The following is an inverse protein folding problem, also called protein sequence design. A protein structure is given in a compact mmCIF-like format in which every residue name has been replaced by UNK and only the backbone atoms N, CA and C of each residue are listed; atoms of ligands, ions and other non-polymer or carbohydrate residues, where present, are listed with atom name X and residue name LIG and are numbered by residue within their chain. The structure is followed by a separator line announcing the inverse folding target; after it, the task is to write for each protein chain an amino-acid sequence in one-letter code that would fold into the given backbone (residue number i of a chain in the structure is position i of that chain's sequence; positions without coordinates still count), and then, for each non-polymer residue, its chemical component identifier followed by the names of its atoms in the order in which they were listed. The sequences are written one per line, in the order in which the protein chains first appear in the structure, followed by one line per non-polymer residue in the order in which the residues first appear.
data_IF_358093398345
#
_entry.id   IF_358093398345
#
_cell.length_a   1.000
_cell.length_b   1.000
_cell.length_c   1.000
_cell.angle_alpha   90.00
_cell.angle_beta   90.00
_cell.angle_gamma   90.00
#
_symmetry.space_group_name_H-M   'P 1'
#
loop_
_entity.id
_entity.type
_entity.pdbx_description
1 polymer ?
#
# COMPACT_ATOMS: atom_id res chain seq x y z
N UNK A 1 43.89 -10.55 -5.88
CA UNK A 1 43.30 -10.11 -4.64
C UNK A 1 42.14 -9.69 -4.52
N UNK A 2 41.24 -10.03 -3.26
CA UNK A 2 39.72 -9.39 -3.63
C UNK A 2 39.89 -8.05 -2.43
N UNK A 3 39.33 -6.79 -3.36
CA UNK A 3 38.16 -5.73 -2.84
C UNK A 3 36.76 -5.94 -2.62
N UNK A 4 36.11 -6.89 -2.01
CA UNK A 4 34.13 -6.76 -2.08
C UNK A 4 34.03 -7.66 -0.91
N UNK A 5 34.07 -6.94 0.23
CA UNK A 5 33.41 -6.93 0.81
C UNK A 5 32.91 -5.15 2.36
N UNK A 6 33.57 -4.02 1.97
CA UNK A 6 33.18 -3.26 2.85
C UNK A 6 32.14 -2.76 2.44
N UNK A 7 31.39 -2.52 1.82
CA UNK A 7 30.02 -1.81 1.68
C UNK A 7 28.87 -2.62 2.49
N UNK A 8 29.42 -3.79 2.19
CA UNK A 8 27.79 -4.78 2.93
C UNK A 8 27.99 -4.51 4.60
N UNK A 9 28.97 -4.63 5.12
CA UNK A 9 29.24 -4.29 6.40
C UNK A 9 28.37 -3.07 6.83
N UNK A 10 28.72 -1.64 6.83
CA UNK A 10 27.86 -0.46 6.87
C UNK A 10 26.88 -0.38 6.76
N UNK A 11 26.43 -0.97 6.10
CA UNK A 11 24.80 -0.70 5.45
C UNK A 11 24.14 -1.82 6.70
N UNK A 12 24.41 -2.52 7.68
CA UNK A 12 23.31 -3.35 8.49
C UNK A 12 23.42 -2.52 9.95
N UNK A 13 24.22 -1.83 10.21
CA UNK A 13 24.75 -0.94 11.75
C UNK A 13 23.94 -0.14 11.31
N UNK A 14 23.88 0.98 10.39
CA UNK A 14 23.38 2.04 10.73
C UNK A 14 21.87 2.74 10.65
N UNK A 15 20.90 1.39 9.87
CA UNK A 15 19.25 1.34 9.43
C UNK A 15 18.59 0.95 10.61
N UNK A 16 19.70 0.49 11.54
CA UNK A 16 18.49 -0.15 12.88
C UNK A 16 17.53 0.70 13.31
N UNK A 17 18.26 1.72 14.14
CA UNK A 17 17.86 2.60 14.60
C UNK A 17 16.32 3.77 14.21
N UNK A 18 16.72 3.69 12.89
CA UNK A 18 15.00 4.33 12.08
C UNK A 18 13.82 3.73 11.71
N UNK A 19 14.04 2.42 11.93
CA UNK A 19 13.14 1.60 11.71
C UNK A 19 12.48 1.00 13.17
N UNK A 20 12.47 1.63 14.00
CA UNK A 20 12.00 1.15 15.30
C UNK A 20 10.94 2.23 15.81
N UNK A 21 11.27 3.77 14.91
CA UNK A 21 10.10 4.60 15.32
C UNK A 21 8.70 4.22 14.14
N UNK A 22 8.93 3.73 13.79
CA UNK A 22 7.51 3.31 12.29
C UNK A 22 6.86 2.46 13.08
N UNK A 23 6.84 1.99 13.61
CA UNK A 23 6.28 0.76 14.21
C UNK A 23 4.03 1.21 14.81
N UNK A 24 4.13 2.41 14.89
CA UNK A 24 3.00 2.80 15.45
C UNK A 24 1.84 2.81 14.19
N UNK A 25 2.25 2.42 13.14
CA UNK A 25 1.11 3.56 12.17
C UNK A 25 0.17 1.91 11.42
N UNK A 26 -1.94 2.31 12.16
CA UNK A 26 -2.54 0.87 11.51
C UNK A 26 -3.15 1.55 9.98
N UNK A 27 -2.77 2.75 9.64
CA UNK A 27 -3.21 3.07 8.45
C UNK A 27 -3.41 1.99 7.31
N UNK A 28 -4.76 1.68 6.46
CA UNK A 28 -4.59 0.99 5.71
C UNK A 28 -4.44 1.27 4.18
N UNK A 29 -3.50 2.29 4.12
CA UNK A 29 -3.10 3.35 2.88
C UNK A 29 -2.22 2.70 2.49
N UNK A 30 -1.84 1.62 0.79
CA UNK A 30 -1.38 0.69 0.54
C UNK A 30 -0.48 1.59 -1.00
N UNK A 31 -0.33 2.45 -1.30
CA UNK A 31 0.86 3.79 -2.04
C UNK A 31 1.54 2.56 -2.82
N UNK A 32 1.64 2.82 -4.37
CA UNK A 32 2.55 2.48 -5.16
C UNK A 32 3.78 2.67 -5.44
N UNK A 33 3.51 4.28 -5.07
CA UNK A 33 4.32 5.22 -5.43
C UNK A 33 6.31 4.75 -5.87
N UNK A 34 5.19 4.90 -7.75
CA UNK A 34 6.70 3.89 -8.78
C UNK A 34 5.75 5.17 -10.29
N UNK A 35 6.78 5.45 -11.06
CA UNK A 35 6.04 5.67 -12.16
C UNK A 35 5.59 4.24 -12.81
N UNK A 36 5.02 4.73 -14.00
CA UNK A 36 4.51 3.55 -14.92
C UNK A 36 5.61 3.46 -15.51
N UNK A 37 6.61 3.37 -15.47
CA UNK A 37 8.30 2.76 -16.65
C UNK A 37 8.46 1.96 -14.99
N UNK A 38 9.16 0.65 -15.66
CA UNK A 38 9.76 -0.33 -15.10
C UNK A 38 11.60 -0.12 -14.87
N UNK A 39 11.82 -0.48 -13.65
CA UNK A 39 13.38 -0.75 -13.30
C UNK A 39 14.19 -1.59 -14.45
N UNK A 40 15.32 -0.91 -15.24
CA UNK A 40 15.61 -1.93 -15.95
C UNK A 40 15.98 -3.58 -15.18
N UNK A 41 16.38 -4.56 -15.97
CA UNK A 41 16.76 -5.57 -15.56
C UNK A 41 17.96 -5.80 -14.77
N UNK A 42 18.19 -6.25 -13.56
CA UNK A 42 18.69 -6.26 -12.39
C UNK A 42 18.94 -5.02 -11.24
N UNK A 43 18.74 -3.72 -11.86
CA UNK A 43 18.14 -2.57 -10.98
C UNK A 43 17.80 -3.22 -9.72
N UNK A 44 17.89 -2.07 -9.01
CA UNK A 44 17.19 -2.21 -7.40
C UNK A 44 16.65 -0.92 -7.04
N UNK A 45 15.17 -1.16 -6.19
CA UNK A 45 15.03 0.61 -5.85
C UNK A 45 14.44 0.00 -4.54
N UNK A 46 14.67 1.07 -3.35
CA UNK A 46 14.54 0.46 -2.27
C UNK A 46 14.05 2.08 -1.51
N UNK A 47 12.65 2.26 -0.76
CA UNK A 47 12.13 3.22 -0.51
C UNK A 47 11.37 3.14 1.16
N UNK A 48 11.24 4.15 1.72
CA UNK A 48 11.18 4.74 2.85
C UNK A 48 9.70 6.07 3.18
N UNK A 49 9.07 5.88 3.54
CA UNK A 49 8.44 7.03 3.81
C UNK A 49 6.52 7.17 4.58
N UNK A 50 5.67 7.79 4.52
CA UNK A 50 4.46 7.44 5.21
C UNK A 50 3.47 7.34 4.10
N UNK A 51 2.53 6.74 4.85
CA UNK A 51 1.11 6.94 3.93
C UNK A 51 0.01 7.19 4.66
N UNK A 52 -1.13 8.06 4.22
CA UNK A 52 -2.43 8.50 5.23
C UNK A 52 -3.38 7.54 4.05
N UNK A 53 -4.43 7.36 5.20
CA UNK A 53 -5.81 7.11 4.50
C UNK A 53 -7.02 7.46 5.43
N UNK A 54 -7.69 8.67 4.74
CA UNK A 54 -8.62 9.42 5.07
C UNK A 54 -10.23 9.37 3.86
N UNK A 55 -11.01 8.98 5.23
CA UNK A 55 -12.10 8.61 5.13
C UNK A 55 -13.17 9.80 4.47
N UNK A 56 -14.06 10.13 4.12
CA UNK A 56 -14.57 11.77 3.26
C UNK A 56 -15.74 11.48 3.43
N UNK A 57 -16.59 10.41 3.81
CA UNK A 57 -17.96 10.37 3.73
C UNK A 57 -18.23 9.39 5.33
N UNK A 58 -19.42 10.17 5.84
CA UNK A 58 -19.87 9.54 7.04
C UNK A 58 -20.71 8.44 6.78
N UNK A 59 -20.31 7.26 8.25
CA UNK A 59 -21.33 6.07 7.72
C UNK A 59 -22.95 6.29 8.24
N UNK A 60 -23.41 5.40 7.23
CA UNK A 60 -25.27 5.93 7.20
C UNK A 60 -25.96 5.52 8.69
N UNK A 61 -25.30 4.77 9.67
CA UNK A 61 -26.17 5.16 10.87
C UNK A 61 -25.51 6.28 11.49
N UNK A 62 -26.83 6.82 12.45
CA UNK A 62 -26.99 8.13 13.25
C UNK A 62 -25.64 8.00 14.43
N UNK A 63 -25.20 8.96 14.61
CA UNK A 63 -23.89 8.53 15.77
C UNK A 63 -24.55 8.35 16.94
N UNK A 64 -24.28 7.33 18.03
CA UNK A 64 -24.70 7.13 18.73
C UNK A 64 -25.24 5.65 19.20
N UNK A 65 -25.83 5.39 18.17
CA UNK A 65 -26.67 4.10 18.14
C UNK A 65 -25.62 2.85 18.19
N UNK A 66 -25.82 1.79 18.38
CA UNK A 66 -25.33 0.33 18.95
C UNK A 66 -25.11 -0.16 17.37
N UNK A 67 -26.06 0.35 16.30
CA UNK A 67 -25.43 0.20 14.84
C UNK A 67 -24.13 0.73 14.38
N UNK A 68 -23.99 2.31 15.04
CA UNK A 68 -22.67 3.17 14.29
C UNK A 68 -21.59 3.16 15.02
N UNK A 69 -22.07 2.13 16.43
CA UNK A 69 -20.66 1.69 16.85
C UNK A 69 -20.17 0.40 16.36
N UNK A 70 -20.64 -0.43 15.33
CA UNK A 70 -20.58 -1.29 14.76
C UNK A 70 -19.73 -1.49 13.34
N UNK A 71 -20.48 -0.47 12.83
CA UNK A 71 -20.17 0.30 11.22
C UNK A 71 -18.92 0.78 11.70
N UNK A 72 -18.16 1.18 12.76
CA UNK A 72 -17.46 2.00 13.18
C UNK A 72 -16.08 1.00 12.97
N UNK A 73 -16.41 0.17 14.28
CA UNK A 73 -15.68 -0.99 13.91
C UNK A 73 -15.60 -1.73 13.02
N UNK A 74 -16.48 -1.91 12.25
CA UNK A 74 -15.92 -2.62 10.78
C UNK A 74 -15.60 -1.84 9.97
N UNK A 75 -15.56 -0.22 9.73
CA UNK A 75 -14.98 0.61 8.96
C UNK A 75 -13.41 0.81 9.41
N UNK A 76 -12.82 0.24 10.85
CA UNK A 76 -11.90 0.34 10.96
C UNK A 76 -10.81 -0.80 10.64
N UNK A 77 -11.69 -2.04 10.80
CA UNK A 77 -11.02 -3.31 10.02
C UNK A 77 -11.17 -3.58 8.96
N UNK A 78 -11.77 -2.72 8.15
CA UNK A 78 -11.74 -2.77 6.78
C UNK A 78 -10.89 -2.12 6.03
N UNK A 79 -10.99 -0.31 6.04
CA UNK A 79 -10.73 0.66 5.17
C UNK A 79 -9.36 1.40 6.29
N UNK A 80 -9.49 0.56 7.56
CA UNK A 80 -8.19 1.44 8.87
C UNK A 80 -7.98 2.95 8.34
N UNK A 81 -8.68 4.33 8.62
CA UNK A 81 -8.18 5.49 8.30
C UNK A 81 -6.98 6.02 9.45
N UNK A 82 -5.78 6.00 8.85
CA UNK A 82 -4.72 6.35 10.07
C UNK A 82 -3.78 6.42 8.87
N UNK A 83 -2.40 7.17 9.27
CA UNK A 83 -1.53 7.24 8.90
C UNK A 83 -0.39 6.03 8.88
N UNK A 84 0.21 5.17 8.32
CA UNK A 84 0.97 3.92 8.30
C UNK A 84 2.52 4.73 7.96
N UNK A 85 3.51 4.37 7.89
CA UNK A 85 4.66 3.85 7.63
C UNK A 85 4.32 2.81 6.11
N UNK A 86 5.79 3.37 5.58
CA UNK A 86 5.63 3.01 4.19
C UNK A 86 7.18 2.48 3.79
N UNK A 87 7.50 1.42 3.39
CA UNK A 87 9.00 0.75 3.40
C UNK A 87 8.79 -0.24 1.60
N UNK A 88 8.99 -0.18 0.80
CA UNK A 88 9.10 -1.10 -0.24
C UNK A 88 10.90 -1.00 -1.06
N UNK A 89 10.88 -2.61 -1.41
CA UNK A 89 11.91 -2.79 -2.08
C UNK A 89 11.57 -3.32 -3.36
N UNK A 90 12.17 -2.90 -4.43
CA UNK A 90 11.68 -3.21 -5.92
C UNK A 90 12.87 -3.80 -6.31
N UNK A 91 12.73 -4.99 -7.31
CA UNK A 91 13.87 -5.15 -8.42
C UNK A 91 13.28 -5.22 -10.17
N UNK A 92 14.03 -4.68 -11.06
CA UNK A 92 13.82 -5.06 -12.58
C UNK A 92 14.13 -6.11 -13.13
N UNK A 93 13.26 -6.55 -13.95
CA UNK A 93 13.52 -8.05 -14.68
C UNK A 93 13.39 -8.11 -15.76
N UNK A 94 14.27 -9.42 -16.89
CA UNK A 94 14.01 -9.11 -18.19
C UNK A 94 12.11 -8.75 -18.72
N UNK A 95 12.75 -8.30 -19.76
CA UNK A 95 11.35 -7.99 -20.52
C UNK A 95 10.64 -7.07 -20.16
N UNK A 96 11.25 -5.71 -19.80
CA UNK A 96 10.39 -4.83 -19.27
C UNK A 96 9.49 -5.02 -18.20
N UNK A 97 9.64 -5.91 -16.99
CA UNK A 97 9.01 -6.45 -16.17
C UNK A 97 9.70 -5.87 -14.89
N UNK A 98 8.50 -5.69 -14.00
CA UNK A 98 9.50 -5.50 -12.21
C UNK A 98 8.81 -6.20 -11.72
N UNK A 99 9.43 -6.69 -10.20
CA UNK A 99 8.35 -7.17 -9.10
C UNK A 99 8.86 -6.39 -7.62
N UNK A 100 7.97 -6.02 -6.77
CA UNK A 100 8.05 -5.39 -5.60
C UNK A 100 7.73 -6.00 -4.85
N UNK A 101 8.29 -5.75 -3.20
CA UNK A 101 7.77 -6.15 -2.31
C UNK A 101 7.29 -4.61 -1.15
N UNK A 102 6.39 -4.52 -1.08
CA UNK A 102 5.81 -3.03 0.43
C UNK A 102 5.25 -3.31 1.12
N UNK A 103 5.60 -2.75 2.54
CA UNK A 103 5.04 -2.95 3.74
C UNK A 103 4.28 -1.56 4.55
N UNK A 104 2.89 -1.15 4.93
CA UNK A 104 2.40 -0.27 5.53
C UNK A 104 1.86 -0.42 6.51
N UNK A 105 2.36 -0.50 7.66
CA UNK A 105 2.01 -0.68 9.25
C UNK A 105 1.05 -1.94 8.96
N UNK A 106 -0.29 -2.21 8.46
CA UNK A 106 -0.89 -3.04 8.47
C UNK A 106 -0.77 -3.84 7.46
N UNK A 107 -0.18 -4.19 6.35
CA UNK A 107 -0.48 -4.58 5.08
C UNK A 107 1.25 -5.20 4.60
N UNK A 108 1.18 -6.16 3.77
CA UNK A 108 2.65 -6.63 3.47
C UNK A 108 1.69 -6.59 2.11
N UNK A 109 2.37 -5.99 0.49
CA UNK A 109 2.39 -6.39 -0.43
C UNK A 109 3.36 -6.84 -1.38
N UNK A 110 2.91 -8.03 -2.18
CA UNK A 110 4.09 -8.37 -2.90
C UNK A 110 3.13 -7.99 -4.48
N UNK A 111 4.17 -7.28 -5.82
CA UNK A 111 3.45 -6.99 -6.95
C UNK A 111 4.03 -7.54 -7.70
N UNK A 112 3.70 -7.88 -9.22
CA UNK A 112 4.66 -8.08 -10.46
C UNK A 112 3.56 -6.61 -11.28
N UNK A 113 4.59 -6.44 -12.62
CA UNK A 113 4.19 -5.54 -13.37
C UNK A 113 5.11 -5.57 -14.90
N UNK A 114 4.45 -5.46 -15.87
CA UNK A 114 4.49 -5.21 -16.58
C UNK A 114 4.56 -3.67 -17.87
N UNK A 115 5.54 -3.06 -18.07
CA UNK A 115 5.66 -1.98 -18.78
C UNK A 115 5.46 -1.40 -20.88
N UNK A 116 4.87 -0.96 -21.55
CA UNK A 116 4.52 -0.93 -22.41
C UNK A 116 5.01 0.01 -22.87
N UNK A 117 6.30 0.05 -23.99
CA UNK A 117 6.33 1.99 -24.29
C UNK A 117 6.05 1.98 -25.13
N UNK A 118 5.13 3.82 -24.81
CA UNK A 118 4.12 4.28 -26.13
C UNK A 118 5.08 4.70 -27.41
N UNK A 119 6.08 5.36 -27.09
CA UNK A 119 6.74 6.32 -28.01
C UNK A 119 8.36 5.88 -28.21
N UNK A 120 8.78 5.76 -29.40
CA UNK A 120 10.50 5.80 -29.25
C UNK A 120 11.60 6.27 -28.65
N UNK A 121 11.46 7.54 -27.76
CA UNK A 121 11.67 8.00 -26.80
C UNK A 121 11.89 7.09 -25.37
N UNK A 122 11.09 6.66 -25.06
CA UNK A 122 10.34 6.15 -24.11
C UNK A 122 10.25 6.54 -22.66
N UNK A 123 9.45 7.89 -23.41
CA UNK A 123 9.13 8.95 -22.79
C UNK A 123 7.85 8.90 -21.60
N UNK A 124 6.86 8.42 -22.53
CA UNK A 124 5.73 7.78 -22.15
C UNK A 124 5.14 6.00 -22.11
N UNK A 125 4.57 5.67 -21.05
CA UNK A 125 4.68 4.38 -20.93
C UNK A 125 3.58 4.11 -20.19
N UNK A 126 2.70 2.57 -20.47
CA UNK A 126 1.70 2.27 -20.11
C UNK A 126 2.18 0.97 -19.27
N UNK A 127 1.78 0.67 -18.08
CA UNK A 127 2.07 -0.21 -17.47
C UNK A 127 0.88 -0.74 -16.64
N UNK A 128 0.47 -2.42 -16.69
CA UNK A 128 -0.32 -3.17 -16.25
C UNK A 128 0.30 -4.30 -15.04
N UNK A 129 -0.30 -4.34 -13.86
CA UNK A 129 0.24 -4.82 -13.29
C UNK A 129 -0.72 -5.45 -11.91
N UNK A 130 -0.34 -6.82 -11.36
CA UNK A 130 -1.04 -7.50 -10.40
C UNK A 130 -0.60 -6.97 -8.99
N UNK A 131 -0.82 -7.14 -7.89
CA UNK A 131 -0.83 -7.06 -6.15
C UNK A 131 -1.90 -8.01 -5.71
N UNK A 132 -1.07 -8.51 -4.82
CA UNK A 132 -1.32 -9.42 -3.82
C UNK A 132 -0.86 -8.85 -2.12
N UNK A 133 -2.06 -8.30 -1.22
CA UNK A 133 -1.36 -8.01 -0.30
C UNK A 133 -2.14 -9.22 1.24
N UNK A 134 -1.45 -8.61 2.13
CA UNK A 134 -1.57 -10.06 3.28
C UNK A 134 -1.89 -8.49 4.60
N UNK A 135 -3.34 -8.82 5.08
CA UNK A 135 -3.34 -7.82 6.06
C UNK A 135 -3.15 -8.66 7.52
N UNK A 136 -2.23 -7.51 8.12
CA UNK A 136 -1.61 -7.75 9.68
C UNK A 136 -2.62 -7.02 10.28
N UNK A 137 -3.42 -7.38 10.52
CA UNK A 137 -4.78 -6.95 11.62
C UNK A 137 -4.56 -7.64 12.98
N UNK A 138 -4.81 -6.55 14.00
CA UNK A 138 -4.48 -7.48 15.72
C UNK A 138 -3.10 -7.71 15.66
N UNK A 139 -2.66 -6.93 17.12
CA UNK A 139 -1.48 -7.62 17.64
C UNK A 139 -1.75 -7.55 18.77
N UNK A 140 -1.65 -8.90 19.68
CA UNK A 140 -1.20 -9.72 20.59
C UNK A 140 -1.15 -8.22 21.87
N UNK A 141 -2.88 -8.24 22.33
CA UNK A 141 -3.05 -7.74 23.77
C UNK A 141 -1.37 -7.46 24.62
N UNK A 142 -1.01 -6.65 25.12
CA UNK A 142 -0.20 -6.52 26.62
C UNK A 142 -0.40 -7.18 27.60
N UNK A 143 -0.47 -8.75 27.72
CA UNK A 143 -0.93 -9.50 28.88
C UNK A 143 -1.90 -9.92 28.33
N UNK A 144 -2.49 -10.42 26.79
CA UNK A 144 -2.95 -11.69 26.38
C UNK A 144 -2.39 -12.39 25.72
N UNK A 145 -2.17 -13.24 25.98
CA UNK A 145 -1.46 -14.91 25.71
C UNK A 145 -2.54 -14.60 24.04
N UNK A 146 -3.47 -14.40 23.48
CA UNK A 146 -4.30 -14.97 22.46
C UNK A 146 -3.95 -13.89 21.11
N UNK A 147 -3.33 -14.45 20.21
CA UNK A 147 -2.57 -13.29 19.24
C UNK A 147 -4.38 -12.97 18.91
N UNK A 148 -5.20 -11.81 18.64
CA UNK A 148 -5.60 -11.87 18.03
C UNK A 148 -6.05 -12.05 16.42
N UNK A 149 -6.78 -13.22 15.46
CA UNK A 149 -6.39 -13.79 14.83
C UNK A 149 -7.47 -13.04 13.47
N UNK A 150 -7.29 -11.53 13.45
CA UNK A 150 -7.79 -11.32 12.66
C UNK A 150 -6.56 -11.07 11.18
N UNK A 151 -6.91 -12.25 10.71
CA UNK A 151 -6.25 -12.24 9.06
C UNK A 151 -6.94 -11.54 7.91
N UNK A 152 -6.65 -11.21 7.20
CA UNK A 152 -7.09 -10.88 5.65
C UNK A 152 -6.39 -10.66 4.62
N UNK A 153 -6.71 -10.14 3.29
CA UNK A 153 -5.99 -10.34 2.42
C UNK A 153 -6.29 -10.10 1.05
N UNK A 154 -5.69 -9.74 -0.31
CA UNK A 154 -6.28 -8.84 -1.18
C UNK A 154 -5.71 -9.31 -2.00
N UNK A 155 -6.54 -8.61 -3.53
CA UNK A 155 -5.66 -8.56 -4.90
C UNK A 155 -6.34 -7.16 -5.34
N UNK A 156 -5.06 -6.60 -6.48
CA UNK A 156 -5.38 -5.32 -6.39
C UNK A 156 -4.64 -5.27 -8.15
N UNK A 157 -5.27 -4.83 -9.09
CA UNK A 157 -4.81 -4.62 -10.62
C UNK A 157 -4.62 -3.41 -10.87
N UNK A 158 -3.65 -2.62 -10.47
CA UNK A 158 -2.74 -1.46 -11.32
C UNK A 158 -2.55 -1.03 -12.48
N UNK A 159 -3.29 -0.12 -13.47
CA UNK A 159 -2.87 0.05 -14.75
C UNK A 159 -2.81 1.45 -14.74
N UNK A 160 -1.57 2.00 -14.83
CA UNK A 160 -0.50 3.15 -14.84
C UNK A 160 -0.72 3.45 -16.31
N UNK A 161 -0.85 4.67 -16.95
CA UNK A 161 0.34 5.66 -17.71
C UNK A 161 1.40 6.49 -17.03
N UNK A 162 2.18 6.50 -17.59
CA UNK A 162 3.41 7.23 -17.14
C UNK A 162 3.99 8.29 -18.17
N UNK A 163 4.85 9.34 -17.68
CA UNK A 163 5.71 10.03 -18.45
C UNK A 163 7.04 9.83 -17.67
N UNK A 164 7.74 10.49 -18.31
CA UNK A 164 9.58 10.43 -17.50
C UNK A 164 10.29 11.41 -18.31
N UNK A 165 10.41 12.31 -17.51
CA UNK A 165 11.68 13.17 -18.59
C UNK A 165 12.75 12.47 -19.22
N UNK A 166 13.93 13.26 -20.31
CA UNK A 166 14.86 12.64 -20.90
C UNK A 166 15.70 12.31 -20.00
N UNK A 167 16.16 12.97 -18.79
CA UNK A 167 17.58 12.47 -18.13
C UNK A 167 16.81 11.78 -16.35
N UNK A 168 15.18 11.25 -16.64
CA UNK A 168 14.67 10.65 -15.21
C UNK A 168 14.87 11.36 -14.35
N UNK A 169 14.80 13.05 -14.58
CA UNK A 169 14.67 13.92 -13.21
C UNK A 169 13.05 13.80 -13.12
N UNK A 170 12.53 13.52 -13.78
CA UNK A 170 10.88 14.05 -13.40
C UNK A 170 10.36 12.88 -13.87
N UNK A 171 9.16 12.12 -13.19
CA UNK A 171 8.41 11.33 -13.94
C UNK A 171 6.81 11.68 -13.02
N UNK A 172 5.82 11.41 -13.55
CA UNK A 172 4.63 11.48 -13.34
C UNK A 172 3.76 10.33 -13.87
N UNK A 173 3.13 9.74 -12.86
CA UNK A 173 1.72 8.40 -13.47
C UNK A 173 0.23 8.89 -13.13
N UNK A 174 -0.49 8.00 -13.44
CA UNK A 174 -1.83 8.39 -13.44
C UNK A 174 -2.69 7.17 -13.81
N UNK A 175 -3.39 6.55 -12.74
CA UNK A 175 -4.43 5.49 -13.96
C UNK A 175 -5.27 4.70 -12.57
N UNK A 176 -6.16 3.62 -13.10
CA UNK A 176 -6.95 2.86 -12.11
C UNK A 176 -6.33 1.60 -11.72
N UNK A 177 -7.16 1.56 -10.06
CA UNK A 177 -6.69 0.32 -9.70
C UNK A 177 -7.40 0.14 -8.54
N UNK A 178 -8.58 -1.35 -9.88
CA UNK A 178 -9.41 -1.39 -8.56
C UNK A 178 -8.92 -2.75 -7.93
N UNK A 179 -9.58 -3.00 -6.88
CA UNK A 179 -9.68 -4.40 -6.06
C UNK A 179 -10.44 -4.99 -5.54
N UNK A 180 -9.94 -5.99 -4.43
CA UNK A 180 -10.79 -6.76 -3.87
C UNK A 180 -10.03 -7.04 -2.19
N UNK A 181 -10.52 -6.95 -1.42
CA UNK A 181 -9.77 -7.62 -0.10
C UNK A 181 -11.15 -8.35 0.99
N UNK A 182 -10.91 -9.21 1.24
CA UNK A 182 -11.22 -10.12 2.23
C UNK A 182 -10.51 -10.11 3.34
N UNK A 183 -11.41 -10.00 4.81
CA UNK A 183 -11.18 -10.31 6.28
C UNK A 183 -11.63 -10.72 7.37
N UNK A 184 -11.29 -11.43 7.90
CA UNK A 184 -11.77 -11.94 8.87
C UNK A 184 -11.21 -12.03 10.45
N UNK A 185 -12.21 -12.23 11.38
CA UNK A 185 -11.46 -12.48 12.64
C UNK A 185 -12.52 -12.22 13.67
N UNK A 186 -12.35 -11.49 14.89
CA UNK A 186 -12.80 -10.85 15.68
C UNK A 186 -12.67 -9.47 15.83
N UNK A 187 -13.26 -8.70 17.33
CA UNK A 187 -13.24 -7.48 17.31
C UNK A 187 -12.52 -7.57 18.51
N UNK A 188 -12.15 -6.90 19.61
CA UNK A 188 -11.92 -6.08 20.60
C UNK A 188 -12.56 -7.20 21.83
N UNK A 189 -13.73 -7.03 21.41
CA UNK A 189 -14.83 -7.61 22.85
C UNK A 189 -14.86 -8.93 22.08
N UNK A 190 -14.28 -9.72 21.11
CA UNK A 190 -14.84 -10.99 21.13
C UNK A 190 -15.83 -11.37 19.97
N UNK A 191 -16.61 -10.41 19.41
CA UNK A 191 -17.26 -10.65 18.67
C UNK A 191 -16.93 -10.75 17.17
N UNK A 192 -16.98 -11.90 16.85
CA UNK A 192 -16.76 -12.39 15.18
C UNK A 192 -17.48 -11.64 14.27
N UNK A 193 -15.86 -11.44 12.99
CA UNK A 193 -16.71 -10.87 11.92
C UNK A 193 -16.08 -11.21 10.60
N UNK A 194 -16.62 -10.98 9.52
CA UNK A 194 -15.99 -11.60 8.25
C UNK A 194 -16.57 -10.31 7.67
N UNK A 195 -15.47 -10.00 6.56
CA UNK A 195 -16.12 -8.97 5.65
C UNK A 195 -15.22 -8.50 4.74
N UNK A 196 -15.86 -8.56 3.49
CA UNK A 196 -15.46 -8.01 1.68
C UNK A 196 -15.81 -6.88 1.72
N UNK A 197 -14.24 -6.29 1.20
CA UNK A 197 -14.47 -4.79 0.78
C UNK A 197 -13.67 -5.12 -0.84
N UNK A 198 -14.79 -4.34 -1.78
CA UNK A 198 -14.80 -4.27 -3.16
C UNK A 198 -14.48 -2.91 -3.35
N UNK A 199 -13.06 -2.86 -4.31
CA UNK A 199 -12.11 -1.23 -4.61
C UNK A 199 -12.19 -0.59 -5.50
N UNK A 200 -12.83 0.36 -6.07
CA UNK A 200 -12.18 1.09 -7.38
C UNK A 200 -11.54 1.98 -6.93
N UNK A 201 -10.65 1.98 -7.21
CA UNK A 201 -9.23 3.14 -6.65
C UNK A 201 -9.00 3.57 -7.87
N UNK A 202 -8.34 4.79 -7.99
CA UNK A 202 -7.56 5.44 -8.72
C UNK A 202 -6.18 6.26 -7.84
N UNK A 203 -5.23 6.29 -8.97
CA UNK A 203 -3.88 6.84 -7.93
C UNK A 203 -3.32 8.25 -9.08
N UNK A 204 -2.72 9.23 -8.51
CA UNK A 204 -1.86 9.78 -9.49
C UNK A 204 -0.61 10.18 -8.88
N UNK A 205 0.67 10.17 -9.05
CA UNK A 205 1.84 10.81 -8.59
C UNK A 205 2.47 11.15 -9.58
N UNK A 206 3.99 11.60 -8.89
CA UNK A 206 4.62 12.67 -9.03
C UNK A 206 6.21 11.95 -8.69
N UNK A 207 7.38 12.44 -9.09
CA UNK A 207 8.51 11.85 -8.36
C UNK A 207 9.19 12.83 -9.16
N UNK A 208 10.19 13.72 -8.58
CA UNK A 208 11.49 14.21 -8.73
C UNK A 208 12.95 14.20 -8.15
N UNK A 209 13.67 14.06 -8.68
CA UNK A 209 15.06 13.24 -8.49
C UNK A 209 16.45 13.47 -9.41
N UNK A 210 17.27 13.12 -8.71
CA UNK A 210 18.87 13.35 -9.21
C UNK A 210 19.52 11.51 -8.99
N UNK A 211 19.78 11.00 -10.11
CA UNK A 211 20.67 9.96 -10.24
C UNK A 211 19.79 9.08 -9.35
N UNK A 212 20.41 8.75 -7.98
CA UNK A 212 19.92 7.71 -7.70
C UNK A 212 18.87 7.91 -6.10
N UNK A 213 18.73 9.33 -6.15
CA UNK A 213 17.88 9.38 -5.11
C UNK A 213 16.80 10.26 -5.64
N UNK A 214 15.50 10.08 -5.31
CA UNK A 214 14.04 10.88 -5.95
C UNK A 214 13.11 10.83 -4.56
N UNK A 215 12.92 12.02 -4.35
CA UNK A 215 11.10 12.17 -3.61
C UNK A 215 10.26 11.62 -4.85
N UNK A 216 9.10 10.77 -4.38
CA UNK A 216 7.61 10.64 -4.92
C UNK A 216 7.17 10.94 -3.78
N UNK A 217 5.47 10.96 -4.29
CA UNK A 217 4.54 11.82 -3.78
C UNK A 217 3.48 11.10 -4.68
N UNK A 218 2.43 10.87 -4.16
CA UNK A 218 1.39 9.78 -4.79
C UNK A 218 0.11 10.73 -3.77
N UNK A 219 -1.40 10.30 -4.43
CA UNK A 219 -2.69 10.91 -4.15
C UNK A 219 -3.56 9.48 -4.68
N UNK A 220 -3.39 8.63 -4.15
CA UNK A 220 -4.61 7.44 -4.34
C UNK A 220 -6.17 8.18 -3.70
N UNK A 221 -7.44 7.74 -4.42
CA UNK A 221 -8.77 7.86 -4.28
C UNK A 221 -9.05 6.17 -4.57
N UNK A 222 -10.43 6.07 -3.57
CA UNK A 222 -11.08 4.74 -3.45
C UNK A 222 -12.46 4.84 -3.13
N UNK A 223 -13.40 4.17 -4.05
CA UNK A 223 -14.81 3.59 -3.98
C UNK A 223 -14.20 2.61 -2.90
N UNK A 224 -14.86 2.19 -1.53
CA UNK A 224 -15.12 0.90 -0.78
C UNK A 224 -16.52 0.55 -0.72
N UNK A 225 -16.71 -0.70 -0.94
CA UNK A 225 -18.25 -1.22 -1.45
C UNK A 225 -17.89 -2.61 -0.18
N UNK A 226 -18.63 -2.16 1.10
CA UNK A 226 -18.02 -2.66 2.29
C UNK A 226 -19.72 -3.51 2.56
N UNK A 227 -19.07 -5.12 2.62
CA UNK A 227 -20.17 -5.80 3.37
C UNK A 227 -19.52 -6.84 3.85
N UNK A 228 -20.00 -6.84 5.41
CA UNK A 228 -19.57 -7.60 6.60
C UNK A 228 -20.54 -8.43 7.10
N UNK A 229 -20.10 -9.28 7.89
CA UNK A 229 -21.30 -10.54 8.23
C UNK A 229 -20.35 -10.24 9.84
N UNK A 230 -21.51 -9.84 11.12
CA UNK A 230 -21.16 -9.81 12.19
C UNK A 230 -22.02 -11.01 13.33
N UNK A 231 -21.12 -12.02 14.13
CA UNK A 231 -21.79 -12.55 14.55
C UNK A 231 -22.63 -13.38 14.00
N UNK A 232 -22.71 -13.80 12.92
CA UNK A 232 -23.27 -14.60 11.63
C UNK A 232 -24.82 -13.99 11.71
N UNK A 233 -25.20 -13.29 12.08
CA UNK A 233 -26.44 -12.41 12.36
C UNK A 233 -26.55 -11.44 11.96
N UNK A 234 -25.90 -10.57 12.06
CA UNK A 234 -25.90 -9.09 11.71
C UNK A 234 -24.90 -8.58 10.33
N UNK A 235 -26.16 -7.75 9.07
CA UNK A 235 -25.23 -7.42 7.76
C UNK A 235 -25.05 -6.40 8.12
N UNK A 236 -23.62 -5.57 8.12
CA UNK A 236 -23.84 -4.11 7.58
C UNK A 236 -22.93 -3.93 6.18
N UNK A 237 -23.41 -3.28 5.45
CA UNK A 237 -22.86 -2.40 4.17
C UNK A 237 -23.11 -1.29 4.37
N UNK A 238 -21.91 -0.61 3.85
CA UNK A 238 -21.84 0.71 3.35
C UNK A 238 -20.99 0.68 2.49
N UNK A 239 -21.37 1.95 1.90
CA UNK A 239 -19.91 2.59 0.49
C UNK A 239 -19.43 3.80 1.27
N UNK A 240 -17.94 3.89 1.02
CA UNK A 240 -17.25 5.07 1.46
C UNK A 240 -16.12 5.21 0.71
N UNK A 241 -15.73 7.15 0.35
CA UNK A 241 -14.85 7.75 -0.48
C UNK A 241 -13.57 7.49 0.59
N UNK A 242 -12.47 7.63 0.10
CA UNK A 242 -11.35 7.62 0.61
C UNK A 242 -10.53 8.63 -0.08
N UNK A 243 -9.09 8.96 0.39
CA UNK A 243 -8.25 9.63 0.28
C UNK A 243 -7.14 9.08 0.62
N UNK A 244 -5.78 8.73 -0.36
CA UNK A 244 -4.38 8.36 0.45
C UNK A 244 -3.50 8.83 -0.10
N UNK A 245 -2.94 10.38 0.46
CA UNK A 245 -1.66 10.75 0.68
C UNK A 245 -0.72 9.97 1.21
N UNK A 246 0.43 9.89 -0.17
CA UNK A 246 2.08 9.53 0.54
C UNK A 246 2.68 10.28 -0.35
N UNK A 247 3.87 9.88 0.55
CA UNK A 247 5.17 10.40 0.14
C UNK A 247 6.27 9.70 0.44
N UNK A 248 7.53 9.71 -0.39
CA UNK A 248 8.60 8.47 0.25
C UNK A 248 10.17 8.91 -0.44
N UNK A 249 10.72 8.43 -0.21
CA UNK A 249 12.11 9.00 -0.16
C UNK A 249 12.51 7.72 -0.97
N UNK A 250 12.86 7.59 -2.32
CA UNK A 250 13.30 6.28 -3.22
C UNK A 250 14.76 6.47 -3.45
N UNK A 251 15.95 5.14 -3.16
CA UNK A 251 16.95 5.03 -3.66
C UNK A 251 16.55 4.16 -4.94
N UNK A 252 18.05 4.23 -5.97
CA UNK A 252 17.98 3.05 -7.19
C UNK A 252 18.99 2.75 -7.13
N UNK A 253 19.56 1.62 -7.44
CA UNK A 253 21.23 1.41 -7.63
C UNK A 253 21.24 0.27 -8.73
#
# INVERSE_FOLDING_TARGET
MPRRNVYLRFFLTTLAPLAILCVSGCGGGLPLLHSAHVLPPGRVSAGAGLSGQVVLQDLPSAAGTDQSSLETQVQNSTIAPAIAPWVSARVGIAGSNEAGLSYTGRAIRLDARHSFKLNKKNSLALSAGLGGEVLLVGRPRTGSQDPQSLLGGGVDLPILFGWRSTAGLYSAWIGPRPGISFIQGAFADGTAFSARDGRLGFVGGLSLGFRQIHVAMELGGAFHFVNALVDETQRIEFTQFTLTPAGALVLTF
#
